data_IF_942171659185
#
_entry.id   IF_942171659185
#
_cell.length_a   1.000
_cell.length_b   1.000
_cell.length_c   1.000
_cell.angle_alpha   90.00
_cell.angle_beta   90.00
_cell.angle_gamma   90.00
#
_symmetry.space_group_name_H-M   'P 1'
#
loop_
_entity.id
_entity.type
_entity.pdbx_description
1 polymer ?
2 water ?
#
# COMPACT_ATOMS: atom_id res chain seq x y z
N UNK A 4 7.61 15.73 -12.33
CA UNK A 4 6.82 14.64 -11.68
C UNK A 4 5.34 15.00 -11.60
N UNK A 5 4.51 14.19 -12.26
CA UNK A 5 3.07 14.43 -12.24
C UNK A 5 2.53 14.25 -10.83
N UNK A 6 1.30 14.70 -10.60
CA UNK A 6 0.71 14.59 -9.28
C UNK A 6 0.09 13.22 -9.01
N UNK A 7 0.24 12.77 -7.77
CA UNK A 7 -0.29 11.48 -7.35
C UNK A 7 -1.43 11.63 -6.36
N UNK A 8 -2.45 10.82 -6.53
CA UNK A 8 -3.57 10.83 -5.62
C UNK A 8 -3.74 9.44 -5.03
N UNK A 9 -3.55 9.34 -3.72
CA UNK A 9 -3.69 8.09 -3.01
C UNK A 9 -5.05 8.09 -2.33
N UNK A 10 -5.78 7.00 -2.47
CA UNK A 10 -7.09 6.87 -1.85
C UNK A 10 -7.04 5.56 -1.07
N UNK A 11 -7.20 5.66 0.25
CA UNK A 11 -7.13 4.47 1.07
C UNK A 11 -7.31 4.73 2.56
N UNK A 12 -7.09 3.67 3.34
CA UNK A 12 -7.26 3.67 4.79
C UNK A 12 -6.20 4.33 5.67
N UNK A 13 -6.63 4.66 6.88
CA UNK A 13 -5.77 5.25 7.90
C UNK A 13 -6.03 4.48 9.21
N UNK A 14 -4.97 3.92 9.78
CA UNK A 14 -5.07 3.17 11.03
C UNK A 14 -4.09 3.67 12.07
N UNK A 15 -4.41 3.40 13.32
CA UNK A 15 -3.55 3.71 14.42
C UNK A 15 -3.13 2.30 14.83
N UNK A 16 -1.85 1.97 14.65
CA UNK A 16 -1.36 0.63 14.99
C UNK A 16 -0.87 0.51 16.43
N UNK A 17 -1.45 -0.43 17.17
CA UNK A 17 -1.07 -0.69 18.56
C UNK A 17 -0.33 -2.01 18.50
N UNK A 18 0.97 -1.97 18.75
CA UNK A 18 1.79 -3.16 18.64
C UNK A 18 2.37 -3.60 19.96
N UNK A 19 2.13 -4.86 20.30
CA UNK A 19 2.61 -5.43 21.54
C UNK A 19 3.46 -6.68 21.29
N UNK A 20 4.72 -6.62 21.75
CA UNK A 20 5.60 -7.77 21.63
C UNK A 20 5.35 -8.59 22.89
N UNK A 21 5.23 -9.90 22.73
CA UNK A 21 4.98 -10.76 23.86
C UNK A 21 5.64 -12.11 23.65
N UNK A 22 5.75 -12.88 24.73
CA UNK A 22 6.38 -14.20 24.65
C UNK A 22 5.65 -15.11 23.67
N UNK A 23 4.37 -15.35 23.91
CA UNK A 23 3.57 -16.21 23.03
C UNK A 23 2.12 -15.70 22.93
N UNK A 24 1.50 -15.98 21.79
CA UNK A 24 0.12 -15.59 21.55
C UNK A 24 -0.79 -16.20 22.61
N UNK A 25 -1.53 -15.37 23.35
CA UNK A 25 -2.42 -15.90 24.38
C UNK A 25 -3.41 -16.91 23.82
N UNK A 26 -3.64 -17.99 24.55
CA UNK A 26 -4.60 -19.01 24.13
C UNK A 26 -5.96 -18.52 24.58
N UNK A 27 -7.05 -19.09 24.04
CA UNK A 27 -8.39 -18.66 24.45
C UNK A 27 -8.54 -18.58 25.96
N UNK A 28 -8.99 -17.43 26.46
CA UNK A 28 -9.19 -17.25 27.88
C UNK A 28 -7.96 -16.85 28.67
N UNK A 29 -6.83 -16.77 27.98
CA UNK A 29 -5.58 -16.42 28.65
C UNK A 29 -5.21 -14.93 28.57
N UNK A 30 -4.41 -14.49 29.55
CA UNK A 30 -3.90 -13.13 29.61
C UNK A 30 -2.39 -13.23 29.66
N UNK A 31 -1.71 -12.43 28.84
CA UNK A 31 -0.26 -12.45 28.82
C UNK A 31 0.26 -11.02 28.92
N UNK A 32 1.41 -10.86 29.59
CA UNK A 32 2.01 -9.55 29.75
C UNK A 32 3.14 -9.42 28.73
N UNK A 33 3.09 -8.36 27.93
CA UNK A 33 4.08 -8.13 26.90
C UNK A 33 5.36 -7.52 27.42
N UNK A 34 6.34 -7.35 26.53
CA UNK A 34 7.64 -6.79 26.91
C UNK A 34 7.94 -5.46 26.22
N UNK A 35 7.20 -5.14 25.17
CA UNK A 35 7.42 -3.89 24.47
C UNK A 35 6.14 -3.42 23.78
N UNK A 36 5.89 -2.11 23.85
CA UNK A 36 4.70 -1.52 23.27
C UNK A 36 5.02 -0.33 22.39
N UNK A 37 4.33 -0.24 21.26
CA UNK A 37 4.54 0.85 20.31
C UNK A 37 3.26 1.24 19.57
N UNK A 38 2.97 2.54 19.55
CA UNK A 38 1.83 3.05 18.82
C UNK A 38 2.43 3.73 17.60
N UNK A 39 2.05 3.26 16.42
CA UNK A 39 2.55 3.83 15.18
C UNK A 39 1.42 3.96 14.18
N UNK A 40 1.44 5.03 13.41
CA UNK A 40 0.41 5.26 12.41
C UNK A 40 0.57 4.24 11.29
N UNK A 41 -0.55 3.62 10.93
CA UNK A 41 -0.51 2.60 9.90
C UNK A 41 -1.65 2.71 8.91
N UNK A 42 -2.08 1.57 8.39
CA UNK A 42 -3.15 1.56 7.42
C UNK A 42 -2.49 1.60 6.05
N UNK A 43 -2.86 0.68 5.16
CA UNK A 43 -2.26 0.61 3.84
C UNK A 43 -2.34 1.92 3.07
N UNK A 44 -3.49 2.59 3.13
CA UNK A 44 -3.64 3.85 2.44
C UNK A 44 -2.61 4.86 2.90
N UNK A 45 -2.53 5.09 4.20
CA UNK A 45 -1.58 6.04 4.76
C UNK A 45 -0.13 5.57 4.62
N UNK A 46 0.13 4.28 4.84
CA UNK A 46 1.50 3.79 4.69
C UNK A 46 1.99 4.09 3.29
N UNK A 47 1.15 3.84 2.28
CA UNK A 47 1.54 4.10 0.91
C UNK A 47 1.63 5.58 0.60
N UNK A 48 0.72 6.37 1.18
CA UNK A 48 0.72 7.82 0.99
C UNK A 48 2.00 8.41 1.57
N UNK A 49 2.42 7.88 2.72
CA UNK A 49 3.63 8.34 3.38
C UNK A 49 4.88 7.87 2.62
N UNK A 50 4.86 6.62 2.17
CA UNK A 50 5.99 6.09 1.44
C UNK A 50 6.22 6.93 0.18
N UNK A 51 5.14 7.39 -0.44
CA UNK A 51 5.24 8.20 -1.65
C UNK A 51 5.67 9.63 -1.33
N UNK A 52 5.03 10.24 -0.34
CA UNK A 52 5.37 11.58 0.05
C UNK A 52 6.83 11.70 0.46
N UNK A 53 7.26 10.82 1.36
CA UNK A 53 8.64 10.85 1.82
C UNK A 53 9.62 10.58 0.68
N UNK A 54 9.27 9.67 -0.23
CA UNK A 54 10.16 9.37 -1.34
C UNK A 54 10.24 10.51 -2.36
N UNK A 55 9.44 11.56 -2.15
CA UNK A 55 9.50 12.71 -3.03
C UNK A 55 8.36 13.02 -4.00
N UNK A 56 7.25 12.34 -3.88
CA UNK A 56 6.13 12.59 -4.80
C UNK A 56 5.31 13.82 -4.42
N UNK A 57 4.55 14.29 -5.41
CA UNK A 57 3.63 15.41 -5.24
C UNK A 57 2.31 14.68 -5.08
N UNK A 58 1.99 14.33 -3.83
CA UNK A 58 0.80 13.54 -3.55
C UNK A 58 -0.25 14.14 -2.61
N UNK A 59 -1.51 13.92 -2.97
CA UNK A 59 -2.66 14.38 -2.19
C UNK A 59 -3.32 13.08 -1.72
N UNK A 60 -3.89 13.10 -0.51
CA UNK A 60 -4.48 11.89 0.06
C UNK A 60 -5.97 11.93 0.41
N UNK A 61 -6.75 11.10 -0.27
CA UNK A 61 -8.19 11.02 0.00
C UNK A 61 -8.38 9.90 1.04
N UNK A 62 -8.88 10.27 2.21
CA UNK A 62 -9.09 9.31 3.29
C UNK A 62 -10.04 9.85 4.35
N UNK A 63 -10.35 9.02 5.34
CA UNK A 63 -11.25 9.41 6.44
C UNK A 63 -10.72 8.99 7.81
N UNK A 64 -10.75 9.91 8.76
CA UNK A 64 -10.35 9.61 10.13
C UNK A 64 -11.63 9.87 10.91
N UNK A 65 -11.66 9.50 12.19
CA UNK A 65 -12.84 9.75 13.00
C UNK A 65 -12.69 11.11 13.67
N UNK A 66 -13.60 11.44 14.58
CA UNK A 66 -13.52 12.73 15.28
C UNK A 66 -12.90 12.57 16.67
N UNK A 67 -11.98 11.62 16.81
CA UNK A 67 -11.31 11.37 18.09
C UNK A 67 -9.92 12.02 18.12
N UNK A 68 -9.27 11.97 19.28
CA UNK A 68 -7.94 12.56 19.43
C UNK A 68 -6.91 11.90 18.52
N UNK A 69 -6.93 10.58 18.47
CA UNK A 69 -5.97 9.86 17.64
C UNK A 69 -6.10 10.33 16.19
N UNK A 70 -7.34 10.50 15.72
CA UNK A 70 -7.55 10.96 14.36
C UNK A 70 -6.87 12.29 14.10
N UNK A 71 -6.93 13.20 15.06
CA UNK A 71 -6.31 14.50 14.91
C UNK A 71 -4.79 14.39 14.87
N UNK A 72 -4.22 13.52 15.71
CA UNK A 72 -2.77 13.33 15.75
C UNK A 72 -2.20 12.79 14.44
N UNK A 73 -2.81 11.74 13.91
CA UNK A 73 -2.33 11.15 12.66
C UNK A 73 -2.40 12.20 11.56
N UNK A 74 -3.48 12.97 11.58
CA UNK A 74 -3.69 14.03 10.61
C UNK A 74 -2.55 15.04 10.74
N UNK A 75 -2.23 15.39 11.98
CA UNK A 75 -1.15 16.33 12.27
C UNK A 75 0.15 15.76 11.68
N UNK A 76 0.34 14.46 11.88
CA UNK A 76 1.54 13.77 11.41
C UNK A 76 1.67 13.68 9.88
N UNK A 77 0.62 13.20 9.22
CA UNK A 77 0.66 13.07 7.78
C UNK A 77 0.96 14.38 7.07
N UNK A 78 0.55 15.48 7.66
CA UNK A 78 0.79 16.78 7.06
C UNK A 78 2.29 17.10 7.00
N UNK A 79 3.07 16.50 7.89
CA UNK A 79 4.50 16.76 7.90
C UNK A 79 5.27 15.72 7.08
N UNK A 80 4.55 14.72 6.57
CA UNK A 80 5.16 13.68 5.76
C UNK A 80 5.14 14.02 4.27
N UNK A 81 5.04 15.31 3.97
CA UNK A 81 5.01 15.79 2.59
C UNK A 81 3.79 15.25 1.83
N UNK A 82 2.62 15.38 2.46
CA UNK A 82 1.37 14.93 1.87
C UNK A 82 0.34 16.05 2.00
N UNK A 83 -0.45 16.25 0.95
CA UNK A 83 -1.51 17.25 0.99
C UNK A 83 -2.71 16.53 1.61
N UNK A 84 -3.01 16.85 2.87
CA UNK A 84 -4.12 16.21 3.59
C UNK A 84 -5.44 16.96 3.44
N UNK A 85 -5.52 17.84 2.46
CA UNK A 85 -6.75 18.57 2.23
C UNK A 85 -7.92 17.62 1.96
N UNK A 86 -7.68 16.51 1.24
CA UNK A 86 -8.74 15.55 0.93
C UNK A 86 -9.06 14.54 2.03
N UNK A 87 -8.45 14.69 3.21
CA UNK A 87 -8.74 13.77 4.31
C UNK A 87 -9.92 14.29 5.12
N UNK A 88 -11.05 13.59 5.03
CA UNK A 88 -12.26 14.00 5.74
C UNK A 88 -12.29 13.48 7.18
N UNK A 89 -13.05 14.19 8.01
CA UNK A 89 -13.25 13.83 9.41
C UNK A 89 -14.72 13.43 9.51
N UNK A 90 -14.97 12.21 10.00
CA UNK A 90 -16.33 11.71 10.11
C UNK A 90 -16.85 11.83 11.55
N UNK A 91 -17.88 12.66 11.72
CA UNK A 91 -18.47 12.86 13.04
C UNK A 91 -19.13 11.59 13.54
N UNK A 92 -18.96 11.32 14.83
CA UNK A 92 -19.57 10.15 15.43
C UNK A 92 -18.88 8.83 15.14
N UNK A 93 -17.72 8.86 14.48
CA UNK A 93 -17.02 7.62 14.17
C UNK A 93 -15.59 7.59 14.70
N UNK A 94 -15.08 6.37 14.93
CA UNK A 94 -13.73 6.18 15.43
C UNK A 94 -12.74 6.07 14.30
N UNK A 95 -11.51 6.51 14.55
CA UNK A 95 -10.46 6.41 13.55
C UNK A 95 -10.09 4.94 13.49
N UNK A 96 -9.77 4.45 12.29
CA UNK A 96 -9.40 3.05 12.12
C UNK A 96 -8.28 2.63 13.05
N UNK A 97 -8.29 1.37 13.48
CA UNK A 97 -7.27 0.85 14.38
C UNK A 97 -6.83 -0.57 14.04
N UNK A 98 -5.60 -0.91 14.43
CA UNK A 98 -5.04 -2.24 14.22
C UNK A 98 -4.37 -2.69 15.51
N UNK A 99 -4.83 -3.80 16.06
CA UNK A 99 -4.25 -4.34 17.29
C UNK A 99 -3.32 -5.46 16.82
N UNK A 100 -2.05 -5.35 17.17
CA UNK A 100 -1.06 -6.33 16.72
C UNK A 100 -0.21 -6.99 17.80
N UNK A 101 -0.11 -8.31 17.71
CA UNK A 101 0.71 -9.11 18.62
C UNK A 101 1.88 -9.67 17.82
N UNK A 102 3.06 -9.70 18.44
CA UNK A 102 4.26 -10.25 17.83
C UNK A 102 4.87 -11.14 18.91
N UNK A 103 4.95 -12.45 18.65
CA UNK A 103 5.51 -13.37 19.64
C UNK A 103 7.04 -13.46 19.63
N UNK A 104 7.58 -14.26 20.56
CA UNK A 104 9.03 -14.40 20.65
C UNK A 104 9.65 -15.13 19.48
N UNK A 105 8.82 -15.67 18.59
CA UNK A 105 9.29 -16.39 17.43
C UNK A 105 9.29 -15.49 16.20
N UNK A 106 8.92 -14.22 16.39
CA UNK A 106 8.89 -13.28 15.29
C UNK A 106 7.61 -13.21 14.47
N UNK A 107 6.67 -14.10 14.76
CA UNK A 107 5.39 -14.13 14.05
C UNK A 107 4.46 -13.03 14.57
N UNK A 108 3.42 -12.72 13.81
CA UNK A 108 2.48 -11.70 14.24
C UNK A 108 1.06 -12.04 13.79
N UNK A 109 0.09 -11.43 14.46
CA UNK A 109 -1.32 -11.57 14.11
C UNK A 109 -1.88 -10.16 14.23
N UNK A 110 -2.79 -9.81 13.33
CA UNK A 110 -3.36 -8.47 13.30
C UNK A 110 -4.88 -8.48 13.32
N UNK A 111 -5.45 -7.63 14.17
CA UNK A 111 -6.90 -7.50 14.29
C UNK A 111 -7.22 -6.07 13.88
N UNK A 112 -8.13 -5.91 12.93
CA UNK A 112 -8.48 -4.58 12.44
C UNK A 112 -9.90 -4.08 12.64
N UNK A 113 -10.02 -2.79 12.95
CA UNK A 113 -11.31 -2.11 13.11
C UNK A 113 -11.35 -1.11 11.98
N UNK A 114 -12.29 -1.29 11.06
CA UNK A 114 -12.41 -0.39 9.91
C UNK A 114 -12.65 1.06 10.33
N UNK A 115 -13.54 1.26 11.30
CA UNK A 115 -13.84 2.61 11.76
C UNK A 115 -14.22 3.58 10.66
N UNK A 116 -13.69 4.80 10.74
CA UNK A 116 -13.98 5.84 9.76
C UNK A 116 -13.67 5.41 8.33
N UNK A 117 -12.74 4.48 8.16
CA UNK A 117 -12.38 4.03 6.81
C UNK A 117 -13.54 3.46 6.01
N UNK A 118 -14.52 2.87 6.68
CA UNK A 118 -15.66 2.30 5.99
C UNK A 118 -16.61 3.40 5.52
N UNK A 119 -16.34 4.65 5.91
CA UNK A 119 -17.18 5.78 5.53
C UNK A 119 -16.72 6.51 4.27
N UNK A 120 -15.60 6.06 3.67
CA UNK A 120 -15.10 6.68 2.46
C UNK A 120 -16.03 6.19 1.35
N UNK A 121 -17.06 6.97 1.07
CA UNK A 121 -18.08 6.61 0.09
C UNK A 121 -17.94 7.17 -1.32
N UNK A 122 -18.79 6.68 -2.24
CA UNK A 122 -18.78 7.12 -3.63
C UNK A 122 -19.09 8.61 -3.67
N UNK A 123 -19.96 9.06 -2.77
CA UNK A 123 -20.31 10.48 -2.71
C UNK A 123 -19.07 11.30 -2.40
N UNK A 124 -18.21 10.78 -1.53
CA UNK A 124 -16.97 11.48 -1.18
C UNK A 124 -16.00 11.47 -2.34
N UNK A 125 -16.00 10.38 -3.11
CA UNK A 125 -15.13 10.26 -4.27
C UNK A 125 -15.56 11.29 -5.33
N UNK A 126 -16.87 11.34 -5.58
CA UNK A 126 -17.43 12.27 -6.57
C UNK A 126 -17.04 13.70 -6.20
N UNK A 127 -17.04 13.98 -4.90
CA UNK A 127 -16.66 15.31 -4.41
C UNK A 127 -15.19 15.57 -4.77
N UNK A 128 -14.47 14.51 -5.11
CA UNK A 128 -13.06 14.64 -5.47
C UNK A 128 -12.86 14.41 -6.96
N UNK A 129 -13.94 14.49 -7.74
CA UNK A 129 -13.84 14.27 -9.17
C UNK A 129 -12.72 15.07 -9.84
N UNK A 130 -12.68 16.38 -9.59
CA UNK A 130 -11.66 17.22 -10.20
C UNK A 130 -10.25 16.83 -9.77
N UNK A 131 -10.05 16.65 -8.47
CA UNK A 131 -8.72 16.28 -7.95
C UNK A 131 -8.23 14.99 -8.62
N UNK A 132 -9.12 14.02 -8.78
CA UNK A 132 -8.77 12.75 -9.40
C UNK A 132 -8.51 12.98 -10.89
N UNK A 133 -9.35 13.82 -11.49
CA UNK A 133 -9.21 14.15 -12.90
C UNK A 133 -7.88 14.80 -13.25
N UNK A 134 -7.44 15.76 -12.43
CA UNK A 134 -6.20 16.49 -12.69
C UNK A 134 -4.91 15.79 -12.30
N UNK A 135 -5.00 14.69 -11.54
CA UNK A 135 -3.81 13.97 -11.13
C UNK A 135 -3.24 13.19 -12.31
N UNK A 136 -2.00 12.71 -12.18
CA UNK A 136 -1.37 11.92 -13.24
C UNK A 136 -1.65 10.45 -12.97
N UNK A 137 -1.77 10.10 -11.69
CA UNK A 137 -2.03 8.72 -11.31
C UNK A 137 -2.78 8.63 -9.99
N UNK A 138 -3.51 7.52 -9.84
CA UNK A 138 -4.30 7.23 -8.65
C UNK A 138 -3.79 5.91 -8.10
N UNK A 139 -3.43 5.90 -6.82
CA UNK A 139 -2.94 4.69 -6.16
C UNK A 139 -3.95 4.23 -5.10
N UNK A 140 -4.43 3.00 -5.24
CA UNK A 140 -5.40 2.48 -4.29
C UNK A 140 -5.11 1.06 -3.79
N UNK A 141 -5.78 0.68 -2.70
CA UNK A 141 -5.65 -0.66 -2.14
C UNK A 141 -7.07 -1.18 -1.97
N UNK A 142 -7.24 -2.18 -1.11
CA UNK A 142 -8.57 -2.75 -0.89
C UNK A 142 -9.05 -2.70 0.56
N UNK A 143 -8.66 -1.67 1.31
CA UNK A 143 -9.12 -1.51 2.69
C UNK A 143 -10.15 -0.38 2.74
N UNK A 144 -10.72 -0.07 1.57
CA UNK A 144 -11.74 0.96 1.43
C UNK A 144 -12.91 0.28 0.73
N UNK A 145 -14.14 0.78 0.92
CA UNK A 145 -15.31 0.18 0.27
C UNK A 145 -15.02 -0.02 -1.22
N UNK A 146 -15.31 -1.21 -1.73
CA UNK A 146 -15.07 -1.51 -3.13
C UNK A 146 -15.80 -0.56 -4.08
N UNK A 147 -16.99 -0.12 -3.68
CA UNK A 147 -17.78 0.77 -4.51
C UNK A 147 -17.09 2.12 -4.70
N UNK A 148 -16.33 2.54 -3.68
CA UNK A 148 -15.63 3.80 -3.74
C UNK A 148 -14.37 3.67 -4.60
N UNK A 149 -13.71 2.53 -4.49
CA UNK A 149 -12.51 2.26 -5.30
C UNK A 149 -12.96 2.19 -6.75
N UNK A 150 -14.09 1.50 -6.97
CA UNK A 150 -14.68 1.33 -8.29
C UNK A 150 -14.98 2.68 -8.93
N UNK A 151 -15.70 3.52 -8.19
CA UNK A 151 -16.08 4.84 -8.68
C UNK A 151 -14.89 5.74 -8.92
N UNK A 152 -13.85 5.60 -8.10
CA UNK A 152 -12.66 6.43 -8.26
C UNK A 152 -11.90 6.02 -9.52
N UNK A 153 -11.91 4.72 -9.81
CA UNK A 153 -11.20 4.19 -10.97
C UNK A 153 -11.85 4.64 -12.26
N UNK A 154 -13.19 4.71 -12.26
CA UNK A 154 -13.91 5.15 -13.44
C UNK A 154 -13.55 6.59 -13.78
N UNK A 155 -13.63 7.48 -12.78
CA UNK A 155 -13.28 8.88 -13.00
C UNK A 155 -11.88 8.97 -13.59
N UNK A 156 -10.96 8.19 -13.05
CA UNK A 156 -9.58 8.20 -13.52
C UNK A 156 -9.49 7.71 -14.96
N UNK A 157 -10.17 6.62 -15.25
CA UNK A 157 -10.16 6.05 -16.60
C UNK A 157 -10.68 7.07 -17.61
N UNK A 158 -11.64 7.88 -17.19
CA UNK A 158 -12.27 8.91 -18.02
C UNK A 158 -11.38 10.14 -18.25
N UNK A 159 -10.39 10.36 -17.39
CA UNK A 159 -9.57 11.56 -17.51
C UNK A 159 -8.05 11.36 -17.64
N UNK A 160 -7.64 10.31 -18.32
CA UNK A 160 -6.21 10.05 -18.50
C UNK A 160 -5.44 10.02 -17.18
N UNK A 161 -6.01 9.38 -16.17
CA UNK A 161 -5.34 9.27 -14.89
C UNK A 161 -4.93 7.80 -14.76
N UNK A 162 -3.63 7.56 -14.64
CA UNK A 162 -3.14 6.19 -14.50
C UNK A 162 -3.69 5.59 -13.20
N UNK A 163 -4.20 4.37 -13.29
CA UNK A 163 -4.76 3.65 -12.15
C UNK A 163 -3.82 2.56 -11.66
N UNK A 164 -3.31 2.72 -10.44
CA UNK A 164 -2.41 1.75 -9.84
C UNK A 164 -3.14 1.10 -8.67
N UNK A 165 -3.19 -0.23 -8.66
CA UNK A 165 -3.89 -0.96 -7.60
C UNK A 165 -3.06 -2.01 -6.91
N UNK A 166 -2.98 -1.88 -5.58
CA UNK A 166 -2.29 -2.84 -4.75
C UNK A 166 -3.49 -3.65 -4.23
N UNK A 167 -3.80 -4.79 -4.88
CA UNK A 167 -4.93 -5.66 -4.51
C UNK A 167 -4.80 -6.38 -3.18
N UNK A 168 -4.65 -5.60 -2.11
CA UNK A 168 -4.51 -6.16 -0.76
C UNK A 168 -5.44 -5.46 0.21
N UNK A 169 -6.03 -6.22 1.15
CA UNK A 169 -5.85 -7.67 1.34
C UNK A 169 -6.52 -8.51 0.25
N UNK A 170 -6.05 -9.73 0.07
CA UNK A 170 -6.57 -10.64 -0.95
C UNK A 170 -8.09 -10.79 -1.02
N UNK A 171 -8.60 -10.78 -2.24
CA UNK A 171 -10.02 -10.95 -2.52
C UNK A 171 -10.25 -10.87 -4.02
N UNK A 172 -11.28 -11.56 -4.48
CA UNK A 172 -11.60 -11.52 -5.89
C UNK A 172 -12.19 -10.17 -6.25
N UNK A 173 -12.00 -9.76 -7.48
CA UNK A 173 -12.50 -8.48 -7.96
C UNK A 173 -13.22 -8.65 -9.28
N UNK A 174 -14.24 -7.82 -9.53
CA UNK A 174 -15.00 -7.90 -10.79
C UNK A 174 -14.15 -7.47 -11.98
N UNK A 175 -14.41 -8.05 -13.15
CA UNK A 175 -13.64 -7.67 -14.33
C UNK A 175 -13.85 -6.20 -14.65
N UNK A 176 -14.96 -5.63 -14.19
CA UNK A 176 -15.21 -4.23 -14.47
C UNK A 176 -14.15 -3.34 -13.85
N UNK A 177 -13.66 -3.71 -12.67
CA UNK A 177 -12.61 -2.91 -12.01
C UNK A 177 -11.24 -3.23 -12.61
N UNK A 178 -10.97 -4.51 -12.82
CA UNK A 178 -9.70 -4.93 -13.41
C UNK A 178 -9.49 -4.31 -14.78
N UNK A 179 -10.58 -4.15 -15.53
CA UNK A 179 -10.52 -3.57 -16.87
C UNK A 179 -10.27 -2.07 -16.79
N UNK A 180 -10.03 -1.56 -15.59
CA UNK A 180 -9.76 -0.13 -15.41
C UNK A 180 -8.38 0.07 -14.79
N UNK A 181 -7.68 -1.03 -14.52
CA UNK A 181 -6.35 -0.93 -13.90
C UNK A 181 -5.18 -0.92 -14.89
N UNK A 182 -4.22 -0.04 -14.62
CA UNK A 182 -3.03 0.12 -15.45
C UNK A 182 -1.82 -0.59 -14.83
N UNK A 183 -1.69 -0.52 -13.50
CA UNK A 183 -0.59 -1.13 -12.78
C UNK A 183 -1.15 -1.86 -11.57
N UNK A 184 -0.90 -3.17 -11.50
CA UNK A 184 -1.40 -3.96 -10.37
C UNK A 184 -0.21 -4.63 -9.71
N UNK A 185 -0.17 -4.60 -8.37
CA UNK A 185 0.95 -5.16 -7.60
C UNK A 185 0.60 -6.22 -6.57
N UNK A 186 -0.02 -7.33 -7.01
CA UNK A 186 -0.41 -8.42 -6.10
C UNK A 186 0.78 -9.28 -5.64
N UNK A 187 0.64 -9.90 -4.47
CA UNK A 187 1.67 -10.83 -4.01
C UNK A 187 1.15 -12.16 -4.53
N UNK A 188 1.80 -13.26 -4.18
CA UNK A 188 1.35 -14.55 -4.70
C UNK A 188 -0.07 -14.97 -4.32
N UNK A 189 -0.42 -14.79 -3.05
CA UNK A 189 -1.75 -15.13 -2.57
C UNK A 189 -2.82 -14.32 -3.33
N UNK A 190 -2.55 -13.05 -3.51
CA UNK A 190 -3.46 -12.15 -4.19
C UNK A 190 -3.57 -12.45 -5.69
N UNK A 191 -2.45 -12.85 -6.30
CA UNK A 191 -2.43 -13.16 -7.71
C UNK A 191 -3.33 -14.36 -7.98
N UNK A 192 -3.24 -15.36 -7.10
CA UNK A 192 -4.05 -16.56 -7.22
C UNK A 192 -5.52 -16.22 -7.01
N UNK A 193 -5.78 -15.43 -5.98
CA UNK A 193 -7.14 -15.02 -5.65
C UNK A 193 -7.76 -14.27 -6.84
N UNK A 194 -6.95 -13.50 -7.55
CA UNK A 194 -7.41 -12.72 -8.71
C UNK A 194 -7.53 -13.48 -10.02
N UNK A 195 -6.68 -14.48 -10.23
CA UNK A 195 -6.69 -15.22 -11.48
C UNK A 195 -7.19 -16.66 -11.38
N UNK A 196 -7.10 -17.24 -10.19
CA UNK A 196 -7.53 -18.62 -10.01
C UNK A 196 -6.35 -19.54 -10.26
N UNK A 197 -5.18 -18.96 -10.45
CA UNK A 197 -3.96 -19.73 -10.68
C UNK A 197 -3.02 -19.65 -9.48
N UNK A 198 -2.70 -20.82 -8.93
CA UNK A 198 -1.79 -20.90 -7.78
C UNK A 198 -0.41 -20.47 -8.29
N UNK A 199 0.26 -19.61 -7.54
CA UNK A 199 1.58 -19.14 -7.95
C UNK A 199 2.65 -19.52 -6.94
N UNK A 200 3.45 -20.52 -7.29
CA UNK A 200 4.53 -20.97 -6.42
C UNK A 200 5.85 -20.69 -7.11
N UNK A 201 5.88 -20.87 -8.42
CA UNK A 201 7.09 -20.65 -9.22
C UNK A 201 6.90 -19.58 -10.29
N UNK A 202 8.00 -19.22 -10.94
CA UNK A 202 8.00 -18.21 -11.99
C UNK A 202 7.16 -18.58 -13.21
N UNK A 203 6.92 -19.87 -13.40
CA UNK A 203 6.11 -20.30 -14.52
C UNK A 203 4.65 -19.94 -14.18
N UNK A 204 4.26 -20.20 -12.94
CA UNK A 204 2.90 -19.90 -12.50
C UNK A 204 2.66 -18.39 -12.55
N UNK A 205 3.64 -17.64 -12.07
CA UNK A 205 3.56 -16.19 -12.03
C UNK A 205 3.33 -15.61 -13.41
N UNK A 206 4.06 -16.13 -14.39
CA UNK A 206 3.92 -15.67 -15.77
C UNK A 206 2.50 -15.97 -16.24
N UNK A 207 2.00 -17.16 -15.91
CA UNK A 207 0.65 -17.55 -16.30
C UNK A 207 -0.39 -16.63 -15.65
N UNK A 208 -0.25 -16.41 -14.35
CA UNK A 208 -1.17 -15.54 -13.63
C UNK A 208 -1.07 -14.12 -14.21
N UNK A 209 0.15 -13.69 -14.53
CA UNK A 209 0.36 -12.37 -15.11
C UNK A 209 -0.42 -12.27 -16.40
N UNK A 210 -0.31 -13.31 -17.23
CA UNK A 210 -0.99 -13.36 -18.51
C UNK A 210 -2.49 -13.13 -18.36
N UNK A 211 -3.08 -13.75 -17.33
CA UNK A 211 -4.51 -13.62 -17.07
C UNK A 211 -4.88 -12.16 -16.80
N UNK A 212 -4.04 -11.47 -16.03
CA UNK A 212 -4.28 -10.08 -15.69
C UNK A 212 -4.09 -9.20 -16.92
N UNK A 213 -3.09 -9.51 -17.74
CA UNK A 213 -2.85 -8.74 -18.95
C UNK A 213 -4.08 -8.79 -19.86
N UNK A 214 -4.71 -9.96 -19.93
CA UNK A 214 -5.89 -10.14 -20.76
C UNK A 214 -7.05 -9.31 -20.24
N UNK A 215 -6.99 -8.95 -18.96
CA UNK A 215 -8.04 -8.12 -18.37
C UNK A 215 -7.78 -6.70 -18.87
N UNK A 216 -6.62 -6.53 -19.51
CA UNK A 216 -6.25 -5.23 -20.04
C UNK A 216 -5.26 -4.45 -19.18
N UNK A 217 -4.69 -5.09 -18.17
CA UNK A 217 -3.71 -4.42 -17.31
C UNK A 217 -2.33 -4.52 -17.95
N UNK A 218 -1.81 -3.38 -18.38
CA UNK A 218 -0.51 -3.29 -19.05
C UNK A 218 0.70 -3.75 -18.22
N UNK A 219 0.79 -3.24 -16.99
CA UNK A 219 1.91 -3.58 -16.12
C UNK A 219 1.46 -4.41 -14.92
N UNK A 220 2.11 -5.57 -14.77
CA UNK A 220 1.80 -6.49 -13.68
C UNK A 220 3.05 -6.85 -12.91
N UNK A 221 3.05 -6.54 -11.61
CA UNK A 221 4.18 -6.87 -10.75
C UNK A 221 3.70 -7.77 -9.62
N UNK A 222 4.13 -9.03 -9.67
CA UNK A 222 3.75 -10.00 -8.66
C UNK A 222 4.89 -10.20 -7.66
N UNK A 223 4.68 -9.75 -6.43
CA UNK A 223 5.72 -9.93 -5.42
C UNK A 223 5.77 -11.42 -5.14
N UNK A 224 6.98 -11.96 -5.13
CA UNK A 224 7.18 -13.39 -4.96
C UNK A 224 7.80 -13.78 -3.62
N UNK A 225 7.99 -12.81 -2.74
CA UNK A 225 8.59 -13.11 -1.47
C UNK A 225 10.09 -12.94 -1.62
N UNK A 226 10.85 -13.85 -1.01
CA UNK A 226 12.30 -13.78 -1.05
C UNK A 226 12.97 -13.64 -2.41
N UNK A 227 12.43 -14.28 -3.45
CA UNK A 227 13.07 -14.20 -4.75
C UNK A 227 12.82 -12.92 -5.56
N UNK A 228 12.10 -11.96 -4.98
CA UNK A 228 11.86 -10.70 -5.67
C UNK A 228 10.46 -10.49 -6.23
N UNK A 229 10.41 -9.92 -7.43
CA UNK A 229 9.13 -9.64 -8.09
C UNK A 229 9.12 -10.05 -9.55
N UNK A 230 7.98 -10.53 -10.01
CA UNK A 230 7.85 -10.90 -11.40
C UNK A 230 7.30 -9.68 -12.11
N UNK A 231 8.17 -8.97 -12.81
CA UNK A 231 7.82 -7.76 -13.53
C UNK A 231 7.41 -8.13 -14.95
N UNK A 232 6.17 -7.82 -15.30
CA UNK A 232 5.65 -8.15 -16.62
C UNK A 232 4.87 -7.03 -17.29
N UNK A 233 5.34 -6.64 -18.46
CA UNK A 233 4.69 -5.59 -19.24
C UNK A 233 4.15 -6.21 -20.53
N UNK A 234 2.83 -6.20 -20.67
CA UNK A 234 2.16 -6.76 -21.84
C UNK A 234 2.64 -8.14 -22.26
N UNK A 235 2.67 -9.08 -21.32
CA UNK A 235 3.09 -10.43 -21.65
C UNK A 235 4.58 -10.74 -21.56
N UNK A 236 5.42 -9.72 -21.48
CA UNK A 236 6.85 -9.92 -21.38
C UNK A 236 7.32 -9.65 -19.95
N UNK A 237 7.69 -10.71 -19.26
CA UNK A 237 8.14 -10.58 -17.88
C UNK A 237 9.46 -11.22 -17.55
N UNK A 238 9.93 -10.95 -16.34
CA UNK A 238 11.19 -11.49 -15.84
C UNK A 238 11.23 -11.25 -14.34
N UNK A 239 12.01 -12.07 -13.63
CA UNK A 239 12.14 -11.93 -12.19
C UNK A 239 13.20 -10.89 -11.87
N UNK A 240 12.82 -9.91 -11.04
CA UNK A 240 13.73 -8.85 -10.62
C UNK A 240 13.97 -9.04 -9.13
N UNK A 241 15.19 -9.45 -8.76
CA UNK A 241 15.59 -9.69 -7.37
C UNK A 241 15.60 -8.42 -6.54
N UNK A 242 15.35 -8.59 -5.24
CA UNK A 242 15.36 -7.45 -4.35
C UNK A 242 16.71 -7.46 -3.64
N UNK A 243 16.90 -6.56 -2.68
CA UNK A 243 18.16 -6.51 -1.96
C UNK A 243 18.20 -7.46 -0.78
N UNK A 244 19.40 -7.90 -0.42
CA UNK A 244 19.54 -8.80 0.71
C UNK A 244 19.66 -7.94 1.96
N UNK A 245 18.81 -8.19 2.95
CA UNK A 245 18.82 -7.43 4.20
C UNK A 245 18.33 -8.30 5.36
N UNK A 246 18.70 -7.92 6.58
CA UNK A 246 18.27 -8.67 7.76
C UNK A 246 16.99 -7.97 8.22
N UNK A 247 15.86 -8.65 8.05
CA UNK A 247 14.57 -8.09 8.44
C UNK A 247 14.36 -8.09 9.95
N UNK A 248 13.75 -7.03 10.47
CA UNK A 248 13.46 -6.92 11.89
C UNK A 248 11.94 -6.82 12.03
N UNK A 249 11.30 -6.22 11.04
CA UNK A 249 9.84 -6.08 11.01
C UNK A 249 9.38 -5.79 9.58
N UNK A 250 8.77 -6.79 8.96
CA UNK A 250 8.33 -6.68 7.57
C UNK A 250 7.03 -5.93 7.31
N UNK A 251 6.26 -5.61 8.35
CA UNK A 251 5.01 -4.90 8.14
C UNK A 251 5.27 -3.62 7.35
N UNK A 252 4.36 -3.30 6.42
CA UNK A 252 4.46 -2.11 5.59
C UNK A 252 5.53 -2.20 4.51
N UNK A 253 6.23 -3.33 4.45
CA UNK A 253 7.27 -3.53 3.43
C UNK A 253 6.64 -3.39 2.05
N UNK A 254 5.54 -4.09 1.84
CA UNK A 254 4.84 -4.02 0.57
C UNK A 254 4.27 -2.65 0.28
N UNK A 255 3.79 -1.96 1.30
CA UNK A 255 3.22 -0.62 1.10
C UNK A 255 4.32 0.36 0.72
N UNK A 256 5.50 0.22 1.32
CA UNK A 256 6.61 1.10 1.02
C UNK A 256 7.01 0.89 -0.43
N UNK A 257 7.07 -0.38 -0.82
CA UNK A 257 7.41 -0.75 -2.19
C UNK A 257 6.47 -0.03 -3.16
N UNK A 258 5.17 -0.14 -2.89
CA UNK A 258 4.17 0.49 -3.74
C UNK A 258 4.27 2.01 -3.81
N UNK A 259 4.41 2.65 -2.65
CA UNK A 259 4.51 4.09 -2.61
C UNK A 259 5.76 4.63 -3.29
N UNK A 260 6.89 3.98 -3.06
CA UNK A 260 8.14 4.41 -3.66
C UNK A 260 8.13 4.14 -5.17
N UNK A 261 7.57 3.00 -5.55
CA UNK A 261 7.49 2.63 -6.96
C UNK A 261 6.75 3.70 -7.76
N UNK A 262 5.55 4.06 -7.33
CA UNK A 262 4.77 5.06 -8.05
C UNK A 262 5.52 6.39 -8.10
N UNK A 263 6.19 6.76 -7.02
CA UNK A 263 6.95 8.01 -7.02
C UNK A 263 7.95 7.96 -8.18
N UNK A 264 8.69 6.85 -8.26
CA UNK A 264 9.68 6.68 -9.30
C UNK A 264 9.08 6.74 -10.71
N UNK A 265 7.95 6.06 -10.91
CA UNK A 265 7.31 6.06 -12.21
C UNK A 265 6.78 7.44 -12.58
N UNK A 266 6.18 8.13 -11.63
CA UNK A 266 5.66 9.48 -11.89
C UNK A 266 6.79 10.47 -12.10
N UNK A 267 8.01 9.98 -11.90
CA UNK A 267 9.21 10.79 -12.06
C UNK A 267 9.73 10.39 -13.44
N UNK A 268 8.94 9.57 -14.10
CA UNK A 268 9.22 9.05 -15.43
C UNK A 268 10.50 8.21 -15.54
N UNK A 269 10.87 7.50 -14.48
CA UNK A 269 12.05 6.64 -14.53
C UNK A 269 11.60 5.35 -15.21
N UNK A 270 12.50 4.68 -15.94
CA UNK A 270 12.15 3.43 -16.62
C UNK A 270 11.76 2.39 -15.55
N UNK A 271 10.84 1.48 -15.90
CA UNK A 271 10.38 0.46 -14.96
C UNK A 271 11.49 -0.23 -14.17
N UNK A 272 12.53 -0.74 -14.87
CA UNK A 272 13.63 -1.41 -14.19
C UNK A 272 14.28 -0.60 -13.06
N UNK A 273 14.45 0.69 -13.29
CA UNK A 273 15.06 1.56 -12.29
C UNK A 273 14.02 1.87 -11.22
N UNK A 274 12.77 2.02 -11.62
CA UNK A 274 11.69 2.32 -10.71
C UNK A 274 11.56 1.19 -9.69
N UNK A 275 11.64 -0.04 -10.16
CA UNK A 275 11.55 -1.21 -9.31
C UNK A 275 12.75 -1.31 -8.37
N UNK A 276 13.92 -0.86 -8.82
CA UNK A 276 15.13 -0.90 -7.98
C UNK A 276 14.99 0.14 -6.88
N UNK A 277 14.33 1.24 -7.21
CA UNK A 277 14.11 2.32 -6.26
C UNK A 277 13.14 1.85 -5.17
N UNK A 278 12.03 1.23 -5.58
CA UNK A 278 11.03 0.72 -4.65
C UNK A 278 11.62 -0.37 -3.76
N UNK A 279 12.45 -1.24 -4.34
CA UNK A 279 13.10 -2.30 -3.59
C UNK A 279 14.05 -1.74 -2.53
N UNK A 280 14.75 -0.68 -2.88
CA UNK A 280 15.69 -0.05 -1.95
C UNK A 280 14.91 0.48 -0.75
N UNK A 281 13.82 1.16 -1.03
CA UNK A 281 12.97 1.72 0.02
C UNK A 281 12.43 0.62 0.94
N UNK A 282 11.95 -0.47 0.34
CA UNK A 282 11.41 -1.58 1.14
C UNK A 282 12.49 -2.26 1.98
N UNK A 283 13.67 -2.42 1.39
CA UNK A 283 14.79 -3.05 2.10
C UNK A 283 15.07 -2.28 3.38
N UNK A 284 15.01 -0.96 3.29
CA UNK A 284 15.26 -0.13 4.45
C UNK A 284 14.13 -0.27 5.46
N UNK A 285 12.90 -0.29 4.96
CA UNK A 285 11.71 -0.40 5.80
C UNK A 285 11.68 -1.64 6.71
N UNK A 286 12.14 -2.78 6.23
CA UNK A 286 12.13 -3.99 7.05
C UNK A 286 13.17 -4.02 8.17
N UNK A 287 14.07 -3.05 8.18
CA UNK A 287 15.10 -3.00 9.23
C UNK A 287 14.65 -2.09 10.36
N UNK A 288 13.41 -1.62 10.29
CA UNK A 288 12.86 -0.73 11.31
C UNK A 288 11.50 -1.21 11.79
N UNK A 289 11.13 -0.78 13.00
CA UNK A 289 9.88 -1.18 13.63
C UNK A 289 8.71 -0.24 13.41
N UNK A 290 7.52 -0.81 13.25
CA UNK A 290 6.33 -0.01 13.03
C UNK A 290 6.13 0.24 11.54
N UNK A 291 4.90 0.56 11.16
CA UNK A 291 4.61 0.81 9.75
C UNK A 291 5.24 2.11 9.26
N UNK A 292 4.52 3.23 9.42
CA UNK A 292 5.01 4.52 8.98
C UNK A 292 6.33 4.99 9.57
N UNK A 293 6.58 4.71 10.86
CA UNK A 293 7.85 5.15 11.46
C UNK A 293 9.08 4.56 10.74
N UNK A 294 8.87 3.48 9.98
CA UNK A 294 9.99 2.85 9.26
C UNK A 294 10.13 3.28 7.80
N UNK A 295 9.15 4.01 7.27
CA UNK A 295 9.21 4.46 5.88
C UNK A 295 10.31 5.49 5.68
N UNK A 296 11.33 5.17 4.88
CA UNK A 296 12.50 5.99 4.54
C UNK A 296 12.21 7.17 3.62
N UNK A 297 12.94 8.27 3.83
CA UNK A 297 12.78 9.47 3.01
C UNK A 297 13.70 9.38 1.79
N UNK A 298 13.43 10.21 0.78
CA UNK A 298 14.21 10.21 -0.45
C UNK A 298 15.72 10.16 -0.25
N UNK A 299 16.26 11.05 0.58
CA UNK A 299 17.69 11.12 0.83
C UNK A 299 18.25 9.77 1.24
N UNK A 300 17.55 9.08 2.14
CA UNK A 300 18.01 7.78 2.63
C UNK A 300 17.98 6.75 1.50
N UNK A 301 16.93 6.77 0.70
CA UNK A 301 16.81 5.84 -0.41
C UNK A 301 17.97 6.02 -1.38
N UNK A 302 18.21 7.25 -1.80
CA UNK A 302 19.30 7.51 -2.75
C UNK A 302 20.67 7.18 -2.16
N UNK A 303 20.85 7.44 -0.88
CA UNK A 303 22.11 7.14 -0.22
C UNK A 303 22.32 5.62 -0.27
N UNK A 304 21.27 4.88 0.07
CA UNK A 304 21.35 3.42 0.06
C UNK A 304 21.77 2.96 -1.32
N UNK A 305 21.12 3.51 -2.35
CA UNK A 305 21.43 3.14 -3.73
C UNK A 305 22.87 3.48 -4.12
N UNK A 306 23.31 4.68 -3.76
CA UNK A 306 24.67 5.10 -4.09
C UNK A 306 25.74 4.21 -3.47
N UNK A 307 25.50 3.72 -2.25
CA UNK A 307 26.46 2.85 -1.61
C UNK A 307 26.34 1.45 -2.18
N UNK A 308 25.33 1.24 -3.01
CA UNK A 308 25.11 -0.07 -3.60
C UNK A 308 26.03 -0.27 -4.80
#
# INVERSE_FOLDING_TARGET
MQNAGSLVVLGSINADHILNLQSFPTPGETVTGNHYQVAFGGKGANQAVAAGRSGANIAFIACTGDDSIGESVRQQLATDNIDITPVSVIKGESTGVALIFVNGEGENVIGIHAGANAALSPALVEAQRERIANASALLMQLESPLESVMAAAKIAHQNKTIVALNPAPARELPDELLALVDIITPNETEAEKLTGIRVENDEDAAKAAQVLHEKGIRTVLITLGSRGVWASVNGEGQRVPGFRVQAVDTIAAGDTFNGALITALLEEKPLPEAIRFAHAAAAIAVTRKGAQPSVPWREEIDAFLDRQR
#
